data_IF_093157313579
#
_entry.id   IF_093157313579
#
_cell.length_a   1.000
_cell.length_b   1.000
_cell.length_c   1.000
_cell.angle_alpha   90.00
_cell.angle_beta   90.00
_cell.angle_gamma   90.00
#
_symmetry.space_group_name_H-M   'P 1'
#
loop_
_entity.id
_entity.type
_entity.pdbx_description
1 polymer ?
#
# COMPACT_ATOMS: atom_id res chain seq x y z
N UNK A 1 27.71 13.84 -12.18
CA UNK A 1 27.79 14.55 -10.94
C UNK A 1 27.48 15.99 -11.48
N UNK A 2 27.86 16.42 -12.37
CA UNK A 2 27.17 18.08 -13.05
C UNK A 2 25.96 18.09 -13.40
N UNK A 3 25.06 16.53 -14.22
CA UNK A 3 23.87 16.82 -14.69
C UNK A 3 22.69 16.11 -13.66
N UNK A 4 23.37 15.57 -12.55
CA UNK A 4 22.21 15.19 -11.39
C UNK A 4 22.07 16.44 -10.49
N UNK A 5 23.39 17.21 -10.18
CA UNK A 5 23.59 18.43 -9.34
C UNK A 5 22.65 19.43 -10.67
N UNK A 6 22.56 19.63 -11.66
CA UNK A 6 21.59 20.52 -12.81
C UNK A 6 20.04 20.07 -12.18
N UNK A 7 19.98 18.63 -12.35
CA UNK A 7 18.18 18.21 -12.41
C UNK A 7 18.50 18.55 -10.92
N UNK A 8 18.92 18.41 -9.42
CA UNK A 8 18.47 19.20 -8.12
C UNK A 8 17.91 20.98 -8.37
N UNK A 9 18.58 21.74 -9.26
CA UNK A 9 18.80 22.85 -8.94
C UNK A 9 17.75 23.41 -9.78
N UNK A 10 16.92 22.60 -11.07
CA UNK A 10 15.90 22.89 -11.48
C UNK A 10 14.20 22.31 -10.92
N UNK A 11 14.23 21.71 -9.90
CA UNK A 11 13.42 21.19 -9.10
C UNK A 11 13.52 22.31 -7.58
N UNK A 12 14.63 22.60 -7.45
CA UNK A 12 14.63 23.72 -6.42
C UNK A 12 14.11 24.70 -6.89
N UNK A 13 14.45 25.21 -8.38
CA UNK A 13 13.98 26.44 -9.00
C UNK A 13 12.38 26.79 -8.61
N UNK A 14 12.05 25.59 -8.96
CA UNK A 14 10.39 25.38 -9.44
C UNK A 14 9.60 25.09 -8.13
N UNK A 15 10.51 24.23 -6.83
CA UNK A 15 9.51 23.99 -5.94
C UNK A 15 10.06 25.39 -4.53
N UNK A 16 11.01 26.51 -5.20
CA UNK A 16 11.22 27.73 -4.29
C UNK A 16 9.99 28.66 -4.60
N UNK A 17 9.51 28.69 -5.56
CA UNK A 17 8.04 29.77 -5.98
C UNK A 17 7.28 29.44 -4.94
N UNK A 18 6.36 31.20 -4.97
CA UNK A 18 5.22 31.25 -4.01
C UNK A 18 4.19 30.42 -4.63
N UNK A 19 3.93 30.33 -5.85
CA UNK A 19 2.84 29.17 -6.44
C UNK A 19 3.27 28.18 -7.39
N UNK A 20 3.70 27.27 -7.44
CA UNK A 20 4.04 26.18 -7.98
C UNK A 20 2.74 25.80 -9.08
N UNK A 21 4.21 25.71 -10.25
CA UNK A 21 3.55 25.30 -11.80
C UNK A 21 3.48 23.73 -11.55
N UNK A 22 2.40 23.15 -11.18
CA UNK A 22 2.00 22.36 -11.46
C UNK A 22 2.18 21.06 -12.65
N UNK A 23 2.05 22.16 -14.11
CA UNK A 23 2.37 21.43 -15.21
C UNK A 23 4.69 20.97 -15.23
N UNK A 24 5.27 22.39 -15.21
CA UNK A 24 6.07 21.76 -14.61
C UNK A 24 6.79 21.21 -13.69
N UNK A 25 6.55 20.38 -12.66
CA UNK A 25 6.47 19.43 -11.88
C UNK A 25 5.73 18.35 -12.12
N UNK A 26 4.98 18.38 -13.16
CA UNK A 26 4.89 17.21 -13.63
C UNK A 26 6.20 16.77 -14.61
N UNK A 27 6.49 17.60 -15.97
CA UNK A 27 7.87 17.33 -16.49
C UNK A 27 9.05 17.18 -15.70
N UNK A 28 9.17 17.64 -14.69
CA UNK A 28 10.30 16.93 -14.55
C UNK A 28 10.26 15.68 -14.02
N UNK A 29 9.45 15.37 -12.80
CA UNK A 29 8.87 14.41 -12.72
C UNK A 29 8.74 13.35 -13.83
N UNK A 30 8.25 13.46 -14.62
CA UNK A 30 8.33 12.23 -16.32
C UNK A 30 9.66 11.99 -15.88
N UNK A 31 10.60 12.43 -15.87
CA UNK A 31 12.10 12.46 -16.32
C UNK A 31 12.89 11.34 -14.71
N UNK A 32 12.15 11.21 -13.84
CA UNK A 32 12.59 10.58 -12.28
C UNK A 32 12.77 11.94 -11.42
N UNK A 33 12.27 12.00 -10.59
CA UNK A 33 12.98 12.79 -9.26
C UNK A 33 14.20 12.17 -8.76
N UNK A 34 14.81 13.57 -8.12
CA UNK A 34 15.92 12.72 -7.28
C UNK A 34 15.80 12.74 -6.11
N UNK A 35 16.62 11.82 -5.21
CA UNK A 35 16.75 11.50 -3.86
C UNK A 35 16.89 12.68 -3.08
N UNK A 36 17.84 13.62 -3.24
CA UNK A 36 18.63 14.68 -2.32
C UNK A 36 17.13 15.54 -1.80
N UNK A 37 17.39 16.27 -0.90
CA UNK A 37 16.73 17.61 -0.50
C UNK A 37 15.23 17.43 -0.20
N UNK A 38 14.63 16.30 -0.24
CA UNK A 38 12.92 15.92 -0.13
C UNK A 38 12.57 16.05 -1.01
N UNK A 39 13.18 16.06 -2.51
CA UNK A 39 12.73 16.72 -3.57
C UNK A 39 11.33 15.59 -3.98
N UNK A 40 11.82 13.97 -4.18
CA UNK A 40 10.34 13.31 -4.23
C UNK A 40 9.87 13.51 -3.57
N UNK A 41 9.46 13.63 -2.23
CA UNK A 41 8.56 13.75 -1.11
C UNK A 41 7.58 14.21 -1.54
N UNK A 42 8.23 15.63 -1.91
CA UNK A 42 7.31 16.77 -1.83
C UNK A 42 6.81 17.16 -3.34
N UNK A 43 7.20 16.75 -4.42
CA UNK A 43 6.98 16.43 -5.42
C UNK A 43 5.68 15.37 -5.27
N UNK A 44 6.20 14.11 -4.50
CA UNK A 44 4.30 13.08 -4.50
C UNK A 44 3.21 13.59 -4.23
N UNK A 45 3.98 14.69 -2.52
CA UNK A 45 2.47 15.51 -2.14
C UNK A 45 1.90 16.11 -2.71
N UNK A 46 2.63 16.99 -3.95
CA UNK A 46 1.95 17.81 -4.44
C UNK A 46 1.17 16.99 -6.07
N UNK A 47 2.10 15.77 -6.50
CA UNK A 47 1.36 14.99 -7.51
C UNK A 47 -0.12 14.31 -6.92
N UNK A 48 0.36 13.68 -6.05
CA UNK A 48 -1.02 13.45 -5.32
C UNK A 48 -2.28 14.52 -4.71
N UNK A 49 -2.02 15.67 -4.76
CA UNK A 49 -3.24 16.50 -4.52
C UNK A 49 -3.20 16.91 -3.03
N UNK A 50 -1.93 16.20 -2.17
CA UNK A 50 -1.95 16.21 -0.78
C UNK A 50 -1.67 17.88 -0.16
N UNK A 51 -0.87 18.46 -0.68
CA UNK A 51 -0.32 19.60 -0.76
C UNK A 51 -0.68 20.82 -1.48
N UNK A 52 -1.15 21.66 -1.33
CA UNK A 52 -1.99 22.80 -2.43
C UNK A 52 -0.48 23.55 -3.23
N UNK A 53 -0.71 23.87 -4.47
CA UNK A 53 0.57 24.70 -4.99
C UNK A 53 1.09 25.46 -4.63
N UNK A 54 -0.06 26.38 -3.52
CA UNK A 54 0.53 27.48 -3.05
C UNK A 54 1.38 27.69 -2.37
N UNK A 55 2.93 27.93 -1.55
CA UNK A 55 3.80 27.24 -0.72
C UNK A 55 3.74 27.96 0.52
N UNK A 56 2.60 29.14 0.49
CA UNK A 56 2.48 30.17 2.17
C UNK A 56 1.83 29.23 2.97
N UNK A 57 0.97 28.01 2.96
CA UNK A 57 -0.24 27.37 3.62
C UNK A 57 0.44 26.58 3.86
N UNK A 58 1.39 25.46 3.13
CA UNK A 58 1.81 24.16 3.30
C UNK A 58 2.02 23.84 4.90
N UNK A 59 2.61 24.69 5.73
CA UNK A 59 2.82 24.44 7.01
C UNK A 59 1.84 24.20 8.25
N UNK A 60 0.67 25.19 7.20
CA UNK A 60 -0.47 25.37 8.29
C UNK A 60 -1.73 24.60 8.01
N UNK A 61 -1.79 23.95 6.51
CA UNK A 61 -1.96 22.72 5.69
C UNK A 61 -1.63 21.27 6.65
N UNK A 62 -0.43 21.32 6.20
CA UNK A 62 0.38 19.74 6.63
C UNK A 62 -0.23 19.75 8.98
N UNK A 63 0.12 20.82 9.29
CA UNK A 63 -0.41 20.52 10.79
C UNK A 63 -1.59 20.41 10.68
N UNK A 64 -2.58 20.94 10.00
CA UNK A 64 -4.11 20.66 10.31
C UNK A 64 -3.84 19.42 9.86
N UNK A 65 -3.49 18.69 8.47
CA UNK A 65 -3.93 17.32 8.13
C UNK A 65 -3.51 16.74 9.07
N UNK A 66 -2.01 16.42 9.44
CA UNK A 66 -1.60 15.48 10.48
C UNK A 66 -1.99 15.25 11.81
N UNK A 67 -2.57 16.88 12.41
CA UNK A 67 -3.75 16.56 13.59
C UNK A 67 -4.58 16.03 13.49
N UNK A 68 -5.61 16.07 12.13
CA UNK A 68 -6.61 15.28 11.80
C UNK A 68 -6.29 13.61 12.15
N UNK A 69 -4.97 13.34 11.32
CA UNK A 69 -5.08 11.81 11.27
C UNK A 69 -4.96 11.44 12.71
N UNK A 70 -4.15 12.23 13.82
CA UNK A 70 -3.77 11.72 14.88
C UNK A 70 -4.99 11.70 16.26
N UNK A 71 -6.23 12.61 15.35
CA UNK A 71 -7.27 12.53 16.10
C UNK A 71 -8.09 11.07 15.54
N UNK A 72 -8.38 10.53 14.67
CA UNK A 72 -8.44 8.65 13.56
C UNK A 72 -7.53 8.07 14.53
N UNK A 73 -6.46 8.31 14.72
CA UNK A 73 -5.72 7.00 15.98
C UNK A 73 -6.68 7.01 17.22
N UNK A 74 -7.16 8.02 17.83
CA UNK A 74 -7.18 8.18 19.17
C UNK A 74 -8.77 7.67 19.25
N UNK A 75 -9.27 7.87 18.04
CA UNK A 75 -10.63 7.44 17.59
C UNK A 75 -10.97 5.73 17.84
N UNK A 76 -10.08 5.69 16.49
CA UNK A 76 -10.40 4.30 15.76
C UNK A 76 -9.19 3.27 16.21
N UNK A 77 -8.01 3.67 16.79
CA UNK A 77 -6.94 2.40 16.96
C UNK A 77 -7.15 2.80 18.77
N UNK A 78 -7.17 3.42 19.67
CA UNK A 78 -6.82 3.94 21.18
C UNK A 78 -8.32 3.24 21.42
N UNK A 79 -9.33 3.80 21.17
CA UNK A 79 -10.66 3.62 21.76
C UNK A 79 -11.35 1.84 21.11
N UNK A 80 -10.81 1.63 20.36
CA UNK A 80 -11.18 0.56 19.56
C UNK A 80 -10.96 -0.81 20.73
N UNK A 81 -10.01 -0.58 22.00
CA UNK A 81 -9.38 -1.60 22.92
C UNK A 81 -10.23 -1.41 24.41
N UNK A 82 -10.62 -0.37 23.98
CA UNK A 82 -11.31 0.10 25.72
C UNK A 82 -12.80 -0.37 26.10
N UNK A 83 -13.52 -0.54 24.71
CA UNK A 83 -14.97 -1.66 24.94
C UNK A 83 -15.03 -2.47 25.80
N UNK A 84 -13.69 -3.37 26.33
CA UNK A 84 -13.93 -4.36 26.56
C UNK A 84 -14.47 -4.73 28.10
N UNK A 85 -14.61 -3.29 28.96
CA UNK A 85 -15.16 -3.52 30.31
C UNK A 85 -16.25 -2.40 30.45
N UNK A 86 -17.11 -2.23 29.50
CA UNK A 86 -18.31 -1.67 29.71
C UNK A 86 -19.36 -2.48 28.99
N UNK A 87 -19.69 -3.43 30.10
CA UNK A 87 -21.11 -4.19 29.75
C UNK A 87 -22.30 -3.46 30.07
N UNK A 88 -22.91 -2.82 28.88
CA UNK A 88 -23.82 -2.61 28.32
C UNK A 88 -25.13 -3.72 28.19
N UNK A 89 -26.00 -3.96 29.19
CA UNK A 89 -26.42 -5.19 29.05
C UNK A 89 -27.19 -6.18 28.18
N UNK A 90 -27.08 -5.08 27.13
CA UNK A 90 -28.10 -6.28 25.77
C UNK A 90 -26.85 -6.21 24.51
N UNK A 91 -25.67 -6.08 24.41
CA UNK A 91 -24.56 -6.53 23.66
C UNK A 91 -24.05 -7.36 23.86
N UNK A 92 -23.39 -8.88 23.36
CA UNK A 92 -22.72 -9.83 23.43
C UNK A 92 -22.32 -10.25 22.18
N UNK A 93 -21.07 -10.82 22.57
CA UNK A 93 -20.21 -11.62 21.61
C UNK A 93 -21.28 -12.46 20.54
N UNK A 94 -22.16 -13.04 20.89
CA UNK A 94 -22.98 -14.00 20.00
C UNK A 94 -24.38 -13.62 19.50
N UNK A 95 -23.76 -11.99 19.67
CA UNK A 95 -25.19 -11.65 18.92
C UNK A 95 -24.94 -11.49 17.31
N UNK A 96 -26.30 -11.72 16.73
CA UNK A 96 -25.82 -11.78 15.55
C UNK A 96 -26.86 -10.62 14.98
N UNK A 97 -27.37 -9.41 15.77
CA UNK A 97 -27.58 -7.90 14.83
C UNK A 97 -26.55 -7.53 14.11
N UNK A 98 -26.94 -7.03 12.70
CA UNK A 98 -25.82 -6.57 12.20
C UNK A 98 -25.02 -5.45 12.79
N UNK A 99 -26.18 -4.71 13.54
CA UNK A 99 -25.54 -3.28 14.04
C UNK A 99 -25.06 -3.34 15.30
N UNK A 100 -24.87 -4.71 16.32
CA UNK A 100 -24.06 -5.05 17.14
C UNK A 100 -22.62 -4.57 16.91
N UNK A 101 -21.83 -3.87 18.61
CA UNK A 101 -20.62 -3.50 18.20
C UNK A 101 -19.89 -4.62 18.24
N UNK A 102 -20.37 -5.44 18.69
CA UNK A 102 -19.63 -7.02 18.93
C UNK A 102 -19.08 -7.41 17.50
N UNK A 103 -20.48 -7.64 16.69
CA UNK A 103 -20.68 -8.06 14.97
C UNK A 103 -19.15 -6.80 14.70
N UNK A 104 -19.25 -5.76 14.74
CA UNK A 104 -18.50 -4.66 14.13
C UNK A 104 -16.85 -4.92 14.51
N UNK A 105 -16.77 -5.39 16.08
CA UNK A 105 -15.49 -5.78 16.38
C UNK A 105 -14.78 -7.03 15.99
N UNK A 106 -15.49 -8.00 15.93
CA UNK A 106 -15.21 -9.41 15.33
C UNK A 106 -14.75 -9.46 13.42
N UNK A 107 -15.71 -8.20 12.84
CA UNK A 107 -15.46 -7.37 11.34
C UNK A 107 -13.93 -7.12 11.37
N UNK A 108 -13.55 -6.42 12.31
CA UNK A 108 -12.44 -5.36 12.48
C UNK A 108 -11.37 -6.42 12.77
N UNK A 109 -11.35 -7.33 13.49
CA UNK A 109 -10.34 -8.73 13.73
C UNK A 109 -10.31 -9.17 12.72
N UNK A 110 -11.14 -9.54 12.22
CA UNK A 110 -10.70 -10.63 10.63
C UNK A 110 -9.91 -9.26 9.66
N UNK A 111 -10.28 -8.48 9.53
CA UNK A 111 -9.93 -7.36 8.50
C UNK A 111 -8.57 -7.17 8.92
N UNK A 112 -8.47 -6.57 10.51
CA UNK A 112 -6.72 -6.75 11.07
C UNK A 112 -6.06 -7.44 10.41
N UNK A 113 -6.40 -8.79 10.89
CA UNK A 113 -5.59 -10.08 10.75
C UNK A 113 -5.46 -10.50 9.17
N UNK A 114 -6.21 -10.05 8.45
CA UNK A 114 -5.82 -10.04 6.84
C UNK A 114 -4.49 -9.10 6.69
N UNK A 115 -4.69 -7.75 7.79
CA UNK A 115 -3.94 -6.60 7.26
C UNK A 115 -2.82 -6.79 7.80
N UNK A 116 -2.62 -7.68 8.77
CA UNK A 116 -1.00 -8.04 9.36
C UNK A 116 -0.61 -9.07 8.97
N UNK A 117 -0.91 -10.10 8.24
CA UNK A 117 -0.31 -11.20 7.33
C UNK A 117 0.00 -10.94 6.45
N UNK A 118 -0.46 -9.29 5.57
CA UNK A 118 0.22 -9.09 4.62
C UNK A 118 1.04 -7.96 4.55
N UNK A 119 1.20 -7.01 5.63
CA UNK A 119 1.81 -6.37 5.67
C UNK A 119 3.42 -6.59 6.26
N UNK A 120 3.19 -8.02 7.02
CA UNK A 120 4.18 -8.80 7.80
C UNK A 120 5.00 -9.08 6.49
N UNK A 121 4.93 -9.59 5.13
CA UNK A 121 5.05 -10.12 3.94
C UNK A 121 5.60 -8.99 2.94
N UNK A 122 5.48 -7.42 3.16
CA UNK A 122 5.57 -6.28 2.48
C UNK A 122 6.48 -6.26 1.74
N UNK A 123 6.97 -6.65 0.79
CA UNK A 123 8.18 -6.35 -0.15
C UNK A 123 9.23 -7.18 0.87
N UNK A 124 9.41 -8.48 0.65
CA UNK A 124 10.80 -9.67 1.22
C UNK A 124 11.85 -9.21 0.99
N UNK A 125 12.34 -8.77 -0.15
CA UNK A 125 13.46 -8.83 -0.55
C UNK A 125 14.15 -7.19 0.14
N UNK A 126 13.80 -6.35 0.99
CA UNK A 126 13.73 -4.57 1.42
C UNK A 126 13.20 -4.99 2.89
N UNK A 127 14.32 -5.64 3.75
CA UNK A 127 14.70 -5.22 4.89
C UNK A 127 13.95 -4.35 6.12
N UNK A 128 14.22 -2.80 5.04
CA UNK A 128 13.25 -2.04 5.67
C UNK A 128 12.12 -2.12 6.40
N UNK A 129 10.98 -2.85 6.27
CA UNK A 129 10.07 -2.88 6.57
C UNK A 129 9.66 -3.94 7.46
N UNK A 130 10.60 -4.74 7.98
CA UNK A 130 11.20 -5.51 9.17
C UNK A 130 12.30 -4.82 10.26
N UNK A 131 12.55 -3.51 9.69
CA UNK A 131 13.13 -2.63 10.97
C UNK A 131 12.47 -2.21 11.68
N UNK A 132 12.84 -1.58 12.68
CA UNK A 132 12.09 -0.87 13.54
C UNK A 132 12.30 0.41 13.39
N UNK A 133 11.24 1.57 13.17
CA UNK A 133 11.23 2.80 13.00
C UNK A 133 11.97 3.54 14.07
N UNK A 134 12.47 4.55 13.39
CA UNK A 134 12.75 5.74 14.53
C UNK A 134 11.92 6.93 15.55
N UNK A 135 10.63 6.53 14.43
CA UNK A 135 9.38 7.51 14.73
C UNK A 135 8.54 6.46 15.41
N UNK A 136 8.69 5.54 16.19
CA UNK A 136 7.24 5.28 16.91
C UNK A 136 6.46 6.34 16.68
N UNK A 137 4.61 5.63 17.29
CA UNK A 137 3.72 7.11 17.35
C UNK A 137 3.60 6.78 18.57
N UNK A 138 4.02 7.86 19.43
CA UNK A 138 4.46 7.82 20.91
C UNK A 138 3.45 8.06 21.91
N UNK A 139 1.83 8.93 21.12
CA UNK A 139 0.92 8.82 21.70
C UNK A 139 -0.12 7.58 22.38
N UNK A 140 0.15 6.49 21.19
CA UNK A 140 -0.09 4.78 21.11
C UNK A 140 0.01 4.48 22.33
N UNK A 141 1.79 4.59 23.30
CA UNK A 141 1.64 4.17 23.95
C UNK A 141 2.03 5.22 25.04
N UNK A 142 0.83 5.98 25.52
CA UNK A 142 0.14 6.34 26.51
C UNK A 142 0.40 5.86 28.13
N UNK A 143 0.45 6.44 29.42
CA UNK A 143 0.54 5.99 30.49
C UNK A 143 -0.04 4.76 30.66
N UNK A 144 -1.20 3.93 30.09
CA UNK A 144 -1.66 2.69 30.28
C UNK A 144 -1.13 1.20 29.14
N UNK A 145 -0.32 1.83 28.02
CA UNK A 145 -0.42 0.78 27.20
C UNK A 145 1.12 0.95 27.19
N UNK A 146 1.67 0.10 27.47
CA UNK A 146 2.87 -0.67 27.72
C UNK A 146 3.53 -1.00 25.70
N UNK A 147 2.19 -2.05 25.60
CA UNK A 147 2.47 -2.20 24.08
C UNK A 147 1.45 -1.87 23.18
N UNK A 148 1.83 -1.91 21.94
CA UNK A 148 1.17 -1.18 20.35
C UNK A 148 -0.53 -1.87 20.38
N UNK A 149 -1.63 -1.02 20.68
CA UNK A 149 -3.11 -1.79 20.67
C UNK A 149 -3.11 -2.65 20.03
N UNK A 150 -2.67 -2.52 18.50
CA UNK A 150 -3.33 -3.18 17.47
C UNK A 150 -2.42 -4.40 17.72
N UNK A 151 -1.28 -4.75 18.04
CA UNK A 151 -0.44 -5.56 18.20
C UNK A 151 -0.68 -6.53 19.63
N UNK A 152 -1.43 -5.64 20.39
CA UNK A 152 -1.74 -6.18 22.00
C UNK A 152 -3.17 -6.99 21.49
N UNK A 153 -4.27 -6.54 20.29
CA UNK A 153 -5.31 -7.18 19.78
C UNK A 153 -5.08 -8.33 19.25
N UNK A 154 -3.93 -8.16 18.36
CA UNK A 154 -3.46 -9.62 17.42
C UNK A 154 -3.25 -10.78 18.37
N UNK A 155 -2.61 -10.10 19.67
CA UNK A 155 -1.87 -11.21 20.22
C UNK A 155 -3.09 -12.18 21.24
N UNK A 156 -4.26 -11.23 21.38
CA UNK A 156 -5.64 -11.48 22.32
C UNK A 156 -6.25 -12.60 21.15
N UNK A 157 -6.11 -12.71 20.14
CA UNK A 157 -6.57 -13.16 18.54
C UNK A 157 -6.21 -14.35 18.84
N UNK A 158 -4.98 -14.60 18.83
CA UNK A 158 -4.01 -15.41 18.45
C UNK A 158 -4.15 -16.75 19.49
N UNK A 159 -4.39 -16.03 21.31
CA UNK A 159 -3.87 -17.01 22.51
C UNK A 159 -5.58 -17.40 22.04
N UNK A 160 -6.47 -16.74 21.63
CA UNK A 160 -8.17 -17.55 21.42
C UNK A 160 -8.45 -18.97 20.97
N UNK A 161 -7.71 -19.05 19.30
CA UNK A 161 -7.58 -19.62 18.11
C UNK A 161 -6.97 -20.98 19.19
N UNK A 162 -5.46 -20.90 19.53
CA UNK A 162 -4.95 -21.64 20.14
C UNK A 162 -5.64 -22.31 21.87
N UNK A 163 -5.96 -21.75 22.12
CA UNK A 163 -7.07 -22.77 23.25
C UNK A 163 -8.01 -23.23 22.84
N UNK A 164 -8.92 -22.54 21.71
CA UNK A 164 -9.87 -23.37 21.04
C UNK A 164 -9.49 -25.09 20.43
N UNK A 165 -8.30 -24.82 19.51
CA UNK A 165 -7.88 -26.22 19.73
C UNK A 165 -6.91 -27.37 20.46
N UNK A 166 -6.90 -26.39 21.41
CA UNK A 166 -6.48 -27.81 22.77
C UNK A 166 -7.70 -28.68 23.23
N UNK A 167 -9.07 -27.72 22.48
CA UNK A 167 -10.00 -28.34 23.88
C UNK A 167 -11.01 -28.73 22.71
N UNK A 168 -10.73 -29.29 21.83
CA UNK A 168 -11.21 -30.40 20.46
C UNK A 168 -10.62 -31.73 20.52
N UNK A 169 -10.11 -32.05 20.67
CA UNK A 169 -9.27 -33.74 20.68
C UNK A 169 -8.84 -34.13 21.73
N UNK A 170 -8.96 -35.04 22.71
CA UNK A 170 -8.05 -35.89 23.49
C UNK A 170 -7.51 -36.98 22.79
N UNK A 171 -6.28 -37.02 22.61
CA UNK A 171 -5.76 -37.57 21.87
C UNK A 171 -3.83 -37.21 21.49
N UNK A 172 -3.47 -37.62 23.00
CA UNK A 172 -1.61 -36.71 22.61
C UNK A 172 -0.65 -37.24 21.09
N UNK A 173 -0.60 -36.92 20.72
CA UNK A 173 0.49 -37.05 19.74
C UNK A 173 1.68 -36.20 19.54
N UNK A 174 2.50 -35.61 20.23
CA UNK A 174 3.61 -35.07 19.99
C UNK A 174 4.11 -34.77 18.93
N UNK A 175 3.63 -34.02 18.12
CA UNK A 175 4.18 -33.33 16.75
C UNK A 175 5.22 -32.80 17.21
N UNK A 176 6.51 -32.71 16.95
CA UNK A 176 7.97 -31.69 16.73
C UNK A 176 7.59 -30.92 15.64
N UNK A 177 7.19 -29.74 16.98
CA UNK A 177 6.58 -28.18 15.81
C UNK A 177 8.28 -28.05 15.84
N UNK A 178 8.84 -27.12 14.38
CA UNK A 178 9.99 -26.52 13.92
C UNK A 178 9.21 -24.83 14.60
N UNK A 179 10.02 -24.92 16.09
CA UNK A 179 9.90 -23.47 16.07
C UNK A 179 10.50 -22.62 15.05
N UNK A 180 10.29 -22.40 14.31
CA UNK A 180 10.58 -20.96 13.62
C UNK A 180 10.37 -19.67 14.47
N UNK A 181 11.61 -19.31 15.37
CA UNK A 181 11.45 -18.31 16.48
C UNK A 181 11.09 -17.54 15.83
N UNK A 182 9.81 -16.50 16.22
CA UNK A 182 9.24 -15.32 16.32
C UNK A 182 10.75 -14.58 16.27
N UNK A 183 10.16 -13.61 15.77
CA UNK A 183 10.96 -12.42 15.90
C UNK A 183 11.22 -11.79 16.93
N UNK A 184 12.61 -11.88 17.83
CA UNK A 184 12.74 -11.07 19.01
C UNK A 184 11.51 -9.83 19.31
N UNK A 185 11.11 -10.32 20.39
CA UNK A 185 9.73 -8.95 20.39
C UNK A 185 10.65 -7.86 21.33
N UNK A 186 10.24 -7.18 20.21
CA UNK A 186 10.09 -5.18 20.27
C UNK A 186 9.47 -5.18 21.69
N UNK A 187 10.48 -4.22 21.95
CA UNK A 187 10.32 -3.76 23.67
C UNK A 187 9.23 -2.25 23.49
N UNK A 188 8.60 -2.10 24.81
CA UNK A 188 7.47 -2.01 24.87
C UNK A 188 7.77 -0.04 24.27
N UNK A 189 7.51 0.60 23.41
CA UNK A 189 6.81 1.82 23.20
C UNK A 189 8.24 1.72 21.33
N UNK A 190 8.64 0.61 21.09
CA UNK A 190 8.98 0.25 19.25
C UNK A 190 8.28 -0.27 18.69
N UNK A 191 8.08 0.23 17.49
CA UNK A 191 7.13 -0.47 15.95
C UNK A 191 8.43 -1.04 15.29
N UNK A 192 7.90 -1.78 14.31
CA UNK A 192 8.34 -1.90 13.38
C UNK A 192 7.93 -1.22 12.04
N UNK A 193 8.31 -0.91 11.36
CA UNK A 193 8.04 0.22 9.46
C UNK A 193 6.78 -0.76 8.97
N UNK A 194 6.62 -2.10 9.08
CA UNK A 194 5.13 -2.65 8.95
C UNK A 194 4.02 -2.73 9.49
N UNK A 195 4.09 -2.64 11.31
CA UNK A 195 3.22 -1.93 12.25
C UNK A 195 2.83 -0.72 11.95
N UNK A 196 3.19 0.12 11.51
CA UNK A 196 3.06 1.74 10.85
C UNK A 196 1.77 1.44 9.69
N UNK A 197 2.91 1.32 9.05
CA UNK A 197 2.19 0.48 7.75
C UNK A 197 0.50 -0.27 7.71
N UNK A 198 0.60 -1.34 8.63
CA UNK A 198 -0.78 -1.77 9.11
C UNK A 198 -1.90 -0.57 10.02
N UNK A 199 -1.13 -0.03 10.80
CA UNK A 199 -2.12 0.77 11.62
C UNK A 199 -2.91 2.27 10.20
N UNK A 200 -1.90 2.51 9.05
CA UNK A 200 -2.30 3.19 8.39
C UNK A 200 -3.63 2.55 7.66
N UNK A 201 -3.38 1.12 6.99
CA UNK A 201 -3.90 0.27 6.16
C UNK A 201 -5.78 0.59 7.37
N UNK A 202 -5.42 -0.23 8.61
CA UNK A 202 -6.46 -0.05 9.33
C UNK A 202 -7.49 1.23 9.52
N UNK A 203 -6.66 2.35 9.51
CA UNK A 203 -7.54 3.35 9.65
C UNK A 203 -8.46 3.72 8.20
N UNK A 204 -7.75 3.81 7.23
CA UNK A 204 -7.89 4.10 6.24
C UNK A 204 -9.11 2.76 5.90
N UNK A 205 -9.16 1.75 6.19
CA UNK A 205 -10.23 0.98 5.97
C UNK A 205 -11.82 1.03 6.75
N UNK A 206 -11.58 1.55 7.95
CA UNK A 206 -12.39 1.90 9.00
C UNK A 206 -13.18 3.07 8.64
N UNK A 207 -12.25 4.25 7.97
CA UNK A 207 -13.09 5.13 7.03
C UNK A 207 -14.03 5.15 5.78
N UNK A 208 -13.22 4.15 5.17
CA UNK A 208 -13.62 3.25 3.66
C UNK A 208 -14.43 1.99 4.12
N UNK A 209 -15.07 2.22 4.58
CA UNK A 209 -16.20 0.82 4.76
C UNK A 209 -17.28 -0.04 4.15
N UNK A 210 -17.50 1.16 2.64
CA UNK A 210 -18.18 0.63 1.51
C UNK A 210 -17.49 -0.37 0.41
N UNK A 211 -15.48 0.44 0.76
CA UNK A 211 -14.57 -0.73 0.00
C UNK A 211 -13.92 -1.85 0.95
N UNK A 212 -13.51 -1.28 1.87
CA UNK A 212 -12.84 -2.20 2.98
C UNK A 212 -11.62 -2.59 2.71
N UNK A 213 -10.84 -3.53 3.12
CA UNK A 213 -9.21 -3.56 3.08
C UNK A 213 -9.73 -4.82 2.00
N UNK A 214 -8.37 -4.85 1.06
CA UNK A 214 -8.30 -5.46 -0.12
C UNK A 214 -6.74 -6.01 -0.26
N UNK A 215 -6.28 -7.24 -0.47
CA UNK A 215 -5.43 -7.85 -0.61
C UNK A 215 -4.69 -7.07 -1.69
N UNK A 216 -3.02 -7.00 -1.71
CA UNK A 216 -2.83 -5.69 -2.29
C UNK A 216 -2.58 -4.20 -2.48
N UNK A 217 -3.35 -3.76 -1.10
CA UNK A 217 -3.44 -2.23 -0.64
C UNK A 217 -2.08 -2.22 -0.53
N UNK A 218 -1.70 -2.99 0.77
CA UNK A 218 -0.85 -3.20 1.32
C UNK A 218 0.86 -2.74 0.26
N UNK A 219 0.58 -3.26 -0.50
CA UNK A 219 1.70 -3.51 -1.74
C UNK A 219 2.00 -1.98 -2.75
N UNK A 220 0.35 -1.27 -2.54
CA UNK A 220 0.36 -0.33 -2.87
C UNK A 220 0.86 1.14 -2.12
N UNK A 221 0.68 1.37 -0.60
CA UNK A 221 0.90 1.86 0.13
C UNK A 221 2.60 2.07 0.30
N UNK A 222 3.07 0.62 0.35
CA UNK A 222 4.64 0.65 0.38
C UNK A 222 5.47 1.21 0.21
N UNK A 223 5.06 1.98 -1.48
CA UNK A 223 6.35 2.71 -1.85
C UNK A 223 5.85 4.43 -1.12
N UNK A 224 4.70 4.36 -0.97
CA UNK A 224 4.55 5.84 -0.32
C UNK A 224 4.96 5.93 1.05
N UNK A 225 5.32 4.92 2.00
CA UNK A 225 5.65 5.34 3.21
C UNK A 225 7.46 5.00 2.88
N UNK A 226 7.56 4.59 2.58
CA UNK A 226 9.14 4.43 1.98
C UNK A 226 9.78 5.32 1.64
N UNK A 227 8.96 6.34 0.43
CA UNK A 227 9.69 7.65 -0.07
C UNK A 227 9.32 8.49 1.24
N UNK A 228 8.65 8.98 2.43
CA UNK A 228 8.35 9.69 2.79
C UNK A 228 9.24 9.19 4.58
N UNK A 229 9.28 7.89 4.54
CA UNK A 229 10.05 7.44 5.99
C UNK A 229 11.12 7.32 5.84
N UNK A 230 11.93 7.28 4.25
CA UNK A 230 13.25 7.96 4.11
C UNK A 230 13.83 9.04 4.03
N UNK A 231 12.67 9.95 3.68
CA UNK A 231 13.32 11.45 3.41
C UNK A 231 14.52 12.32 4.12
N UNK A 232 15.21 12.92 3.02
CA UNK A 232 16.75 13.11 3.73
C UNK A 232 16.07 14.09 5.26
N UNK A 233 15.20 14.75 5.37
CA UNK A 233 14.92 15.74 6.42
C UNK A 233 13.90 15.21 7.54
N UNK A 234 14.22 15.46 8.52
CA UNK A 234 13.90 14.50 10.11
C UNK A 234 12.47 14.72 10.35
N UNK A 235 12.10 16.25 9.93
CA UNK A 235 10.91 16.32 10.07
C UNK A 235 9.53 16.21 8.72
N UNK A 236 9.85 15.51 7.96
CA UNK A 236 9.69 14.35 7.10
C UNK A 236 8.90 13.37 7.40
N UNK A 237 10.22 12.74 8.00
CA UNK A 237 10.19 11.22 8.80
C UNK A 237 9.20 10.91 9.89
N UNK A 238 9.57 12.13 11.09
CA UNK A 238 8.34 11.52 11.81
C UNK A 238 7.36 11.51 11.25
N UNK A 239 6.82 12.87 10.64
CA UNK A 239 5.40 12.78 10.10
C UNK A 239 5.04 11.61 8.87
N UNK A 240 6.01 10.83 8.42
CA UNK A 240 6.06 10.06 7.52
C UNK A 240 4.55 9.11 7.33
N UNK A 241 3.81 8.68 8.49
CA UNK A 241 2.94 8.23 8.77
C UNK A 241 1.53 9.08 8.20
N UNK A 242 1.67 9.76 9.00
CA UNK A 242 0.39 10.67 8.86
C UNK A 242 0.23 10.84 6.99
N UNK A 243 1.57 11.61 6.72
CA UNK A 243 2.02 12.18 4.96
C UNK A 243 1.28 11.30 4.34
N UNK A 244 1.87 9.84 4.30
CA UNK A 244 1.30 8.89 3.49
C UNK A 244 -0.18 8.35 3.97
N UNK A 245 -1.07 8.27 4.86
CA UNK A 245 -2.09 8.25 4.79
C UNK A 245 -3.10 9.25 4.04
N UNK A 246 -2.57 10.34 3.93
CA UNK A 246 -3.39 11.69 3.40
C UNK A 246 -3.24 11.09 1.71
N UNK A 247 -1.70 10.91 1.05
CA UNK A 247 -1.03 10.45 -0.03
C UNK A 247 -2.28 9.31 -0.32
N UNK A 248 -1.90 8.24 0.44
CA UNK A 248 -2.65 7.07 0.14
C UNK A 248 -4.47 7.59 -0.27
N UNK A 249 -4.70 8.07 0.45
CA UNK A 249 -5.95 8.64 0.63
C UNK A 249 -6.85 9.38 -0.74
N UNK A 250 -5.77 9.73 -1.02
CA UNK A 250 -5.76 10.56 -2.54
C UNK A 250 -5.57 9.55 -3.47
N UNK A 251 -4.38 8.75 -3.51
CA UNK A 251 -4.06 8.12 -5.00
C UNK A 251 -5.50 6.97 -4.64
N UNK A 252 -5.62 6.08 -3.37
CA UNK A 252 -6.85 5.02 -3.58
C UNK A 252 -8.35 5.79 -4.28
N UNK A 253 -8.23 7.02 -4.10
CA UNK A 253 -9.69 7.69 -4.50
C UNK A 253 -9.28 7.58 -6.17
N UNK A 254 -8.47 7.43 -6.74
CA UNK A 254 -8.69 7.16 -8.06
C UNK A 254 -8.57 6.08 -8.70
N UNK A 255 -7.77 5.20 -7.57
CA UNK A 255 -8.00 3.78 -8.17
C UNK A 255 -8.14 2.42 -7.41
N UNK A 256 -9.56 2.98 -6.60
CA UNK A 256 -10.32 2.44 -5.58
C UNK A 256 -11.46 1.29 -6.36
N UNK A 257 -12.13 1.82 -7.93
CA UNK A 257 -12.64 1.32 -8.61
C UNK A 257 -11.94 -0.31 -8.93
N UNK A 258 -10.62 -0.35 -9.17
CA UNK A 258 -10.42 -1.56 -9.43
C UNK A 258 -10.43 -2.38 -8.28
N UNK A 259 -10.14 -2.14 -7.15
CA UNK A 259 -10.36 -2.70 -5.93
C UNK A 259 -12.03 -3.25 -5.80
N UNK A 260 -13.39 -2.42 -5.87
CA UNK A 260 -14.50 -3.00 -5.11
C UNK A 260 -15.05 -4.18 -6.73
N UNK A 261 -14.98 -5.09 -6.30
CA UNK A 261 -15.78 -6.35 -6.83
C UNK A 261 -17.04 -6.28 -7.64
N UNK A 262 -17.91 -5.60 -6.89
CA UNK A 262 -19.07 -5.03 -7.84
C UNK A 262 -19.01 -4.08 -8.97
N UNK A 263 -17.57 -3.72 -9.17
CA UNK A 263 -17.25 -2.70 -10.28
C UNK A 263 -16.73 -3.60 -11.13
N UNK A 264 -15.87 -5.24 -10.75
CA UNK A 264 -14.57 -5.14 -12.26
C UNK A 264 -15.38 -5.38 -13.15
N UNK A 265 -16.17 -5.86 -13.77
CA UNK A 265 -17.35 -5.99 -15.18
C UNK A 265 -17.12 -4.56 -15.36
N UNK A 266 -17.78 -3.60 -14.83
CA UNK A 266 -17.88 -2.18 -15.53
C UNK A 266 -16.86 -1.60 -16.20
N UNK A 267 -16.71 -0.49 -16.69
CA UNK A 267 -16.05 0.76 -17.84
C UNK A 267 -14.87 0.85 -16.94
N UNK A 268 -15.00 0.99 -15.35
CA UNK A 268 -14.07 1.76 -14.91
C UNK A 268 -13.45 0.35 -14.04
N UNK A 269 -13.67 -0.69 -13.62
CA UNK A 269 -13.60 -1.59 -13.33
C UNK A 269 -12.34 -2.24 -13.64
N UNK A 270 -11.72 -3.42 -13.26
CA UNK A 270 -10.61 -3.58 -13.31
C UNK A 270 -10.52 -4.42 -14.67
N UNK A 271 -11.47 -5.37 -15.35
CA UNK A 271 -11.84 -6.49 -16.31
C UNK A 271 -11.31 -5.65 -17.37
N UNK A 272 -12.58 -3.73 -17.44
CA UNK A 272 -12.37 -3.34 -18.45
C UNK A 272 -10.66 -3.00 -18.97
N UNK A 273 -9.68 -2.57 -17.80
CA UNK A 273 -8.76 -2.22 -17.75
C UNK A 273 -7.84 -2.80 -18.46
N UNK A 274 -7.89 -4.09 -18.05
CA UNK A 274 -7.36 -5.33 -18.72
C UNK A 274 -7.32 -6.63 -19.83
N UNK A 275 -8.86 -5.36 -20.65
CA UNK A 275 -9.18 -5.46 -21.61
C UNK A 275 -8.32 -4.43 -22.46
N UNK A 276 -8.44 -3.27 -22.39
CA UNK A 276 -7.60 -2.07 -22.65
C UNK A 276 -6.06 -2.74 -22.76
N UNK A 277 -5.49 -3.00 -22.32
CA UNK A 277 -4.22 -3.68 -22.49
C UNK A 277 -3.63 -4.46 -23.66
N UNK A 278 -4.98 -5.80 -23.93
CA UNK A 278 -5.15 -6.24 -24.79
C UNK A 278 -5.66 -5.79 -26.27
N UNK A 279 -6.17 -4.63 -26.19
CA UNK A 279 -6.63 -3.82 -27.25
C UNK A 279 -5.48 -3.17 -27.79
N UNK A 280 -4.79 -2.47 -26.91
CA UNK A 280 -3.60 -2.25 -27.33
C UNK A 280 -2.41 -2.86 -27.56
N UNK A 281 -2.42 -3.77 -27.05
CA UNK A 281 -1.71 -4.85 -27.64
C UNK A 281 -1.86 -5.66 -28.92
N UNK A 282 -2.47 -5.87 -29.11
CA UNK A 282 -3.25 -6.20 -30.75
C UNK A 282 -3.40 -5.02 -32.04
N UNK A 283 -3.40 -4.09 -31.50
CA UNK A 283 -3.07 -2.57 -32.35
C UNK A 283 -1.58 -2.60 -32.67
N UNK A 284 -0.49 -2.55 -31.06
CA UNK A 284 1.15 -2.57 -32.02
C UNK A 284 1.88 -3.14 -31.81
N UNK A 285 0.87 -4.49 -31.51
CA UNK A 285 1.86 -6.27 -31.68
C UNK A 285 1.27 -7.05 -32.02
N UNK A 286 0.54 -6.82 -32.92
CA UNK A 286 -0.66 -8.21 -33.50
C UNK A 286 -0.09 -9.72 -33.37
N UNK A 287 1.42 -10.08 -34.04
CA UNK A 287 2.01 -11.82 -33.83
C UNK A 287 1.76 -11.73 -32.33
N UNK A 288 2.10 -11.28 -31.39
CA UNK A 288 2.37 -11.32 -29.72
C UNK A 288 0.94 -11.72 -29.25
N UNK A 289 -0.06 -10.63 -29.42
CA UNK A 289 -1.47 -10.51 -29.09
C UNK A 289 -2.08 -12.34 -29.42
N UNK A 290 -2.00 -12.78 -30.96
CA UNK A 290 -2.49 -13.63 -31.47
C UNK A 290 -1.86 -15.19 -30.79
N UNK A 291 -0.54 -15.05 -30.76
CA UNK A 291 0.20 -16.22 -30.05
C UNK A 291 0.08 -16.25 -28.56
N UNK A 292 -0.33 -15.12 -27.48
CA UNK A 292 -0.73 -15.00 -26.36
C UNK A 292 -2.38 -15.67 -25.91
N UNK A 293 -3.16 -14.95 -26.97
CA UNK A 293 -4.86 -15.01 -26.98
C UNK A 293 -4.86 -16.13 -27.09
N UNK A 294 -4.59 -16.90 -28.66
CA UNK A 294 -5.26 -17.74 -29.32
C UNK A 294 -4.20 -19.21 -29.80
N UNK A 295 -3.23 -18.97 -29.39
CA UNK A 295 -2.14 -20.22 -29.58
C UNK A 295 -1.94 -20.95 -28.36
N UNK A 296 -1.34 -19.58 -27.23
CA UNK A 296 -1.72 -20.43 -25.84
C UNK A 296 -2.92 -20.21 -24.75
N UNK A 297 -3.95 -19.54 -25.36
CA UNK A 297 -5.21 -19.43 -24.80
C UNK A 297 -4.84 -18.65 -23.20
N UNK A 298 -3.63 -17.61 -23.04
CA UNK A 298 -3.06 -17.20 -22.19
C UNK A 298 -4.54 -16.14 -21.52
N UNK A 299 -4.82 -15.97 -20.80
CA UNK A 299 -5.94 -15.16 -20.01
C UNK A 299 -5.27 -13.83 -19.42
N UNK A 300 -5.91 -12.71 -19.77
CA UNK A 300 -5.38 -11.25 -18.92
C UNK A 300 -5.26 -11.14 -17.69
N UNK A 301 -6.25 -11.99 -16.81
CA UNK A 301 -6.23 -12.19 -15.51
C UNK A 301 -5.22 -12.57 -15.10
N UNK A 302 -4.66 -13.45 -15.56
CA UNK A 302 -3.64 -14.83 -15.21
C UNK A 302 -2.46 -13.71 -14.53
N UNK A 303 -2.09 -12.32 -15.19
CA UNK A 303 -0.82 -11.65 -14.98
C UNK A 303 -1.39 -10.26 -14.88
N UNK A 304 -2.15 -9.49 -16.03
CA UNK A 304 -2.33 -7.87 -16.16
C UNK A 304 -3.29 -7.46 -14.75
N UNK A 305 -3.90 -9.06 -14.08
CA UNK A 305 -4.68 -8.23 -12.88
C UNK A 305 -3.57 -7.75 -12.01
N UNK A 306 -2.73 -8.70 -11.71
CA UNK A 306 -2.20 -8.12 -10.51
C UNK A 306 -0.85 -7.00 -10.83
N UNK A 307 -0.28 -6.87 -12.49
CA UNK A 307 0.12 -5.41 -12.83
C UNK A 307 -0.55 -3.93 -12.37
N UNK A 308 -2.00 -4.21 -12.66
CA UNK A 308 -2.52 -3.07 -12.56
C UNK A 308 -3.51 -2.80 -11.56
N UNK A 309 -3.22 -3.55 -10.42
CA UNK A 309 -4.44 -3.66 -9.00
C UNK A 309 -3.31 -3.31 -8.07
N UNK A 310 -2.23 -3.56 -8.27
CA UNK A 310 -0.57 -3.37 -7.42
C UNK A 310 0.52 -2.41 -7.87
N UNK A 311 -0.11 -1.55 -9.30
CA UNK A 311 0.50 -0.66 -10.19
C UNK A 311 1.77 -1.04 -10.09
N UNK A 312 2.47 -2.25 -10.71
CA UNK A 312 3.43 -3.20 -10.79
C UNK A 312 4.36 -2.88 -9.89
N UNK A 313 3.99 -2.98 -8.31
CA UNK A 313 5.00 -3.38 -7.15
C UNK A 313 5.34 -4.29 -7.28
N UNK A 314 4.82 -5.68 -7.79
CA UNK A 314 5.07 -6.90 -7.35
C UNK A 314 5.64 -7.27 -8.94
N UNK A 315 6.06 -6.27 -9.90
CA UNK A 315 6.96 -6.77 -11.25
C UNK A 315 8.40 -6.30 -11.06
N UNK A 316 8.22 -5.22 -10.24
CA UNK A 316 10.12 -4.39 -9.58
C UNK A 316 10.24 -4.26 -8.23
N UNK A 317 11.43 -4.45 -8.52
CA UNK A 317 11.56 -4.25 -6.74
C UNK A 317 11.47 -2.51 -6.24
N UNK A 318 12.05 -2.28 -4.85
CA UNK A 318 11.47 -1.11 -4.90
C UNK A 318 12.14 0.53 -5.54
N UNK A 319 13.07 0.11 -5.57
CA UNK A 319 13.83 1.67 -5.90
C UNK A 319 13.38 1.70 -8.02
N UNK A 320 13.22 0.81 -8.85
CA UNK A 320 12.81 0.78 -9.94
C UNK A 320 11.08 1.42 -9.81
N UNK A 321 10.33 0.58 -8.89
CA UNK A 321 8.95 0.96 -8.45
C UNK A 321 8.66 2.52 -8.18
N UNK A 322 9.64 3.05 -7.30
CA UNK A 322 9.83 4.62 -6.90
C UNK A 322 10.30 5.04 -8.28
N UNK A 323 10.94 4.79 -9.32
CA UNK A 323 11.26 5.50 -10.67
C UNK A 323 10.18 5.37 -11.43
N UNK A 324 9.63 4.24 -11.86
CA UNK A 324 8.11 4.44 -12.14
C UNK A 324 7.13 4.91 -12.20
N UNK A 325 6.69 5.25 -10.36
CA UNK A 325 6.17 5.76 -10.04
C UNK A 325 6.21 7.96 -10.16
N UNK A 326 7.46 8.54 -10.27
CA UNK A 326 7.75 9.39 -10.43
C UNK A 326 6.81 9.46 -11.83
N UNK A 327 7.15 9.29 -12.69
CA UNK A 327 6.61 9.13 -14.25
C UNK A 327 5.15 8.75 -14.38
N UNK A 328 4.90 7.81 -13.56
CA UNK A 328 2.99 7.55 -13.22
C UNK A 328 2.16 8.62 -12.93
N UNK A 329 3.12 9.01 -11.48
CA UNK A 329 1.69 9.94 -10.94
C UNK A 329 1.87 11.55 -11.10
N UNK A 330 2.96 11.80 -12.23
CA UNK A 330 2.91 13.16 -13.03
C UNK A 330 2.38 13.05 -14.70
N UNK A 331 2.15 11.62 -14.81
CA UNK A 331 1.46 11.53 -16.28
C UNK A 331 0.17 12.44 -16.20
N UNK A 332 -0.39 13.22 -17.53
CA UNK A 332 -1.55 13.70 -17.16
C UNK A 332 -2.83 12.40 -17.25
N UNK A 333 -2.49 11.90 -17.75
CA UNK A 333 -3.24 10.35 -17.43
C UNK A 333 -2.92 9.19 -16.35
N UNK A 334 -2.72 9.78 -15.94
CA UNK A 334 -1.85 8.65 -14.82
C UNK A 334 -2.07 7.23 -15.26
N UNK A 335 -3.28 6.68 -14.81
CA UNK A 335 -3.18 4.82 -15.04
C UNK A 335 -4.42 4.58 -15.98
N UNK A 336 -4.43 5.64 -16.82
CA UNK A 336 -4.09 5.12 -18.75
C UNK A 336 -2.97 5.05 -18.69
N UNK A 337 -1.77 5.73 -18.80
CA UNK A 337 -0.71 5.84 -18.70
C UNK A 337 -0.29 4.39 -18.41
N UNK A 338 -0.51 3.38 -17.00
CA UNK A 338 0.15 2.54 -16.72
C UNK A 338 -0.19 0.87 -17.72
N UNK A 339 -1.59 1.79 -18.59
CA UNK A 339 -1.76 0.89 -19.93
C UNK A 339 -0.76 0.42 -21.06
N UNK A 340 -0.18 1.69 -21.47
CA UNK A 340 0.93 1.93 -22.12
C UNK A 340 2.14 1.08 -21.54
N UNK A 341 2.09 1.32 -20.08
CA UNK A 341 3.61 0.49 -19.54
C UNK A 341 3.71 -1.05 -19.87
N UNK A 342 2.35 -1.62 -19.34
CA UNK A 342 2.01 -3.03 -19.42
C UNK A 342 1.96 -3.03 -20.63
N UNK A 343 1.79 -2.60 -21.61
CA UNK A 343 2.23 -3.00 -23.19
C UNK A 343 3.90 -2.77 -23.50
N UNK A 344 4.32 -2.02 -23.20
CA UNK A 344 5.86 -1.86 -23.34
C UNK A 344 6.74 -3.26 -22.56
N UNK A 345 6.20 -3.45 -21.21
CA UNK A 345 6.73 -4.83 -20.71
C UNK A 345 6.46 -5.83 -21.00
N UNK A 346 5.51 -6.12 -22.26
CA UNK A 346 5.08 -7.43 -22.83
C UNK A 346 5.84 -7.20 -24.03
N UNK A 347 5.97 -6.43 -24.78
CA UNK A 347 7.12 -6.36 -25.78
C UNK A 347 8.37 -6.43 -25.87
N UNK A 348 8.88 -5.93 -24.40
CA UNK A 348 10.29 -6.29 -24.07
C UNK A 348 10.75 -7.61 -23.76
N UNK A 349 9.56 -8.61 -23.58
CA UNK A 349 9.48 -10.10 -23.04
C UNK A 349 9.14 -10.68 -23.92
N UNK A 350 8.85 -10.29 -25.05
CA UNK A 350 8.34 -10.39 -26.53
C UNK A 350 8.78 -12.05 -27.45
N UNK A 351 10.08 -11.76 -27.15
CA UNK A 351 11.12 -12.79 -28.00
C UNK A 351 11.35 -13.82 -27.54
N UNK A 352 11.25 -13.89 -25.77
CA UNK A 352 10.92 -15.53 -24.86
C UNK A 352 9.46 -16.04 -25.37
N UNK A 353 8.43 -14.92 -25.14
CA UNK A 353 7.22 -15.49 -25.41
C UNK A 353 6.88 -16.23 -26.44
N UNK A 354 7.26 -15.83 -27.51
CA UNK A 354 6.68 -16.21 -28.88
C UNK A 354 8.07 -17.60 -29.08
N UNK A 355 8.39 -17.83 -28.01
CA UNK A 355 9.73 -19.27 -28.48
C UNK A 355 8.50 -20.10 -27.00
N UNK A 356 7.51 -20.22 -25.97
CA UNK A 356 7.36 -20.38 -25.33
C UNK A 356 6.21 -21.33 -25.52
N UNK A 357 5.90 -22.56 -24.24
CA UNK A 357 4.59 -22.88 -24.43
C UNK A 357 3.87 -22.30 -23.36
N UNK A 358 2.60 -22.79 -23.01
CA UNK A 358 1.87 -21.85 -22.11
C UNK A 358 2.00 -21.97 -20.83
N UNK A 359 2.98 -22.56 -19.85
CA UNK A 359 3.37 -22.73 -18.75
C UNK A 359 4.46 -22.18 -18.73
N UNK A 360 5.66 -22.09 -19.45
CA UNK A 360 6.95 -21.26 -19.91
C UNK A 360 6.28 -20.12 -19.81
N UNK A 361 5.11 -19.59 -21.27
CA UNK A 361 5.06 -18.12 -20.98
C UNK A 361 4.34 -17.90 -20.04
N UNK A 362 3.64 -18.31 -19.28
CA UNK A 362 2.97 -17.97 -18.22
C UNK A 362 3.59 -17.46 -16.16
N UNK A 363 4.61 -18.51 -16.45
CA UNK A 363 6.26 -18.42 -15.90
C UNK A 363 6.61 -16.61 -15.91
N UNK A 364 7.00 -16.50 -17.22
CA UNK A 364 7.27 -15.24 -17.60
C UNK A 364 6.97 -14.07 -16.90
N UNK A 365 5.48 -14.84 -17.29
CA UNK A 365 4.55 -13.27 -16.74
C UNK A 365 4.40 -12.62 -15.94
N UNK A 366 4.62 -13.67 -14.36
CA UNK A 366 4.67 -13.60 -13.45
C UNK A 366 5.55 -13.02 -12.50
N UNK A 367 6.92 -13.16 -13.24
CA UNK A 367 8.52 -13.23 -12.56
C UNK A 367 8.49 -12.17 -12.55
N UNK A 368 9.11 -11.44 -11.45
CA UNK A 368 9.54 -9.77 -11.35
C UNK A 368 10.68 -9.88 -12.47
N UNK A 369 10.51 -8.77 -13.27
CA UNK A 369 11.41 -8.31 -13.85
C UNK A 369 12.67 -7.33 -13.35
N UNK A 370 13.33 -7.96 -13.42
CA UNK A 370 14.57 -7.08 -12.45
C UNK A 370 14.32 -6.69 -11.33
#
# INVERSE_FOLDING_TARGET
MAAAQNKVKLFENVLNQEIISLEEIKKLCFSGCPEEASIRATCWKLLLNYIPPETADWKSHLKKQRESYAKFIDELVQNSVENDNDSSTKDHPLNTNPQSDWNQYFKDNEMLCQIDRDCRRLSPGLAFYQYETKYPYGKIFKSNHETNPLRKRLAGIALSAEEIHTNKVGTFQKNKEIKKKAPEQLSDGEEYHWEVVERILFVYTKLNKGQGYVQGMNEVIGPLYYTFATDPDQSGQENAEADTFWCFMNLMSEVRDNFIKSLDESKVGITHKMQQVMEVLEKIDTPLYIYLTKNLEVKPQYFCFRWITVLLTQEFDLPNVVRIWDSLLSHEKRFDFLIYICCAMLKLIRGDILKKDFTAALKTLQVRLY
#
